data_IF_954564384767
#
_entry.id   IF_954564384767
#
_cell.length_a   1.000
_cell.length_b   1.000
_cell.length_c   1.000
_cell.angle_alpha   90.00
_cell.angle_beta   90.00
_cell.angle_gamma   90.00
#
_symmetry.space_group_name_H-M   'P 1'
#
loop_
_entity.id
_entity.type
_entity.pdbx_description
1 polymer ?
#
# COMPACT_ATOMS: atom_id res chain seq x y z
N UNK A 1 -25.70 -22.60 8.27
CA UNK A 1 -23.93 -23.29 7.97
C UNK A 1 -23.33 -22.38 7.72
N UNK A 2 -22.76 -21.71 8.78
CA UNK A 2 -21.54 -20.89 9.58
C UNK A 2 -21.03 -19.71 7.56
N UNK A 3 -21.20 -18.38 7.62
CA UNK A 3 -20.23 -17.08 7.10
C UNK A 3 -20.37 -16.50 7.93
N UNK A 4 -19.22 -16.52 8.96
CA UNK A 4 -18.74 -15.32 10.16
C UNK A 4 -18.12 -14.38 9.66
N UNK A 5 -18.68 -13.07 8.87
CA UNK A 5 -17.75 -11.83 8.85
C UNK A 5 -16.96 -11.73 10.28
N UNK A 6 -15.58 -11.78 9.91
CA UNK A 6 -14.81 -11.71 11.14
C UNK A 6 -14.29 -9.90 11.33
N UNK A 7 -14.33 -10.23 12.49
CA UNK A 7 -14.14 -8.53 13.45
C UNK A 7 -12.73 -7.69 12.95
N UNK A 8 -13.32 -6.60 12.40
CA UNK A 8 -12.65 -5.21 11.73
C UNK A 8 -11.72 -5.01 13.30
N UNK A 9 -10.52 -5.79 12.95
CA UNK A 9 -9.88 -4.89 14.50
C UNK A 9 -9.13 -3.61 13.79
N UNK A 10 -9.82 -2.75 15.05
CA UNK A 10 -9.12 -1.55 15.36
C UNK A 10 -8.03 -1.11 14.69
N UNK A 11 -6.96 -1.14 14.01
CA UNK A 11 -5.67 -0.82 13.72
C UNK A 11 -5.23 0.96 14.25
N UNK A 12 -4.53 0.64 15.17
CA UNK A 12 -4.37 1.92 15.96
C UNK A 12 -3.28 3.20 15.10
N UNK A 13 -4.17 4.22 15.38
CA UNK A 13 -3.37 5.56 13.96
C UNK A 13 -1.77 5.88 15.23
N UNK A 14 -0.86 4.78 14.77
CA UNK A 14 0.33 4.87 15.28
C UNK A 14 0.63 5.80 13.11
N UNK A 15 1.25 6.53 13.20
CA UNK A 15 1.69 7.24 11.42
C UNK A 15 2.97 6.13 11.49
N UNK A 16 2.42 5.02 10.46
CA UNK A 16 3.07 4.28 9.91
C UNK A 16 4.78 4.84 9.04
N UNK A 17 5.34 4.74 9.49
CA UNK A 17 7.01 5.57 9.31
C UNK A 17 7.40 5.12 7.60
N UNK A 18 6.76 3.58 7.19
CA UNK A 18 6.37 3.49 6.02
C UNK A 18 6.28 4.00 5.09
N UNK A 19 4.77 5.14 5.46
CA UNK A 19 4.05 5.95 4.29
C UNK A 19 5.15 7.18 3.91
N UNK A 20 5.95 7.75 5.20
CA UNK A 20 6.61 8.83 4.83
C UNK A 20 7.99 8.77 4.56
N UNK A 21 8.56 8.04 4.22
CA UNK A 21 9.72 7.30 4.04
C UNK A 21 9.00 7.32 2.01
N UNK A 22 8.68 6.81 2.07
CA UNK A 22 7.18 6.71 0.52
C UNK A 22 6.90 8.07 -0.53
N UNK A 23 6.32 8.49 0.70
CA UNK A 23 5.94 10.26 0.18
C UNK A 23 7.43 10.64 -0.45
N UNK A 24 8.60 10.92 0.61
CA UNK A 24 9.89 11.33 0.22
C UNK A 24 10.21 10.96 -0.44
N UNK A 25 10.85 9.64 -1.23
CA UNK A 25 11.05 8.79 -2.23
C UNK A 25 10.32 9.27 -3.49
N UNK A 26 9.13 9.65 -3.40
CA UNK A 26 8.25 9.79 -4.33
C UNK A 26 8.27 11.48 -5.11
N UNK A 27 8.70 12.51 -4.07
CA UNK A 27 8.95 13.55 -4.26
C UNK A 27 7.17 14.00 -4.78
N UNK A 28 7.74 15.10 -5.62
CA UNK A 28 6.80 16.12 -5.93
C UNK A 28 5.73 15.16 -6.85
N UNK A 29 5.97 14.09 -7.56
CA UNK A 29 4.78 13.62 -8.61
C UNK A 29 3.57 14.00 -7.58
N UNK A 30 2.28 13.70 -8.90
CA UNK A 30 0.91 13.67 -8.38
C UNK A 30 0.66 12.20 -8.67
N UNK A 31 0.50 11.74 -7.18
CA UNK A 31 0.33 11.02 -6.86
C UNK A 31 -1.06 10.56 -5.68
N UNK A 32 -2.15 9.73 -5.79
CA UNK A 32 -3.01 9.55 -4.65
C UNK A 32 -2.92 8.26 -4.26
N UNK A 33 -3.20 8.38 -2.88
CA UNK A 33 -3.19 7.87 -1.75
C UNK A 33 -4.82 7.41 -1.68
N UNK A 34 -4.57 5.67 -1.59
CA UNK A 34 -5.49 5.01 -1.34
C UNK A 34 -5.54 4.00 -0.37
N UNK A 35 -6.48 3.79 0.87
CA UNK A 35 -6.36 2.77 1.57
C UNK A 35 -7.03 1.00 1.08
N UNK A 36 -6.07 0.45 0.84
CA UNK A 36 -6.45 -0.60 0.42
C UNK A 36 -5.55 -1.79 1.12
N UNK A 37 -5.72 -3.20 0.65
CA UNK A 37 -4.33 -4.38 1.31
C UNK A 37 -4.00 -4.36 2.77
N UNK A 38 -4.94 -3.73 3.46
CA UNK A 38 -4.33 -3.59 5.22
C UNK A 38 -3.13 -2.44 5.30
N UNK A 39 -3.23 -1.71 4.58
CA UNK A 39 -1.97 -0.02 4.29
C UNK A 39 -2.48 0.35 3.55
N UNK A 40 -1.23 1.96 3.14
CA UNK A 40 -1.66 2.88 2.48
C UNK A 40 -0.74 2.23 0.51
N UNK A 41 -1.68 2.14 -0.53
CA UNK A 41 -1.29 2.31 -1.56
C UNK A 41 -1.13 3.35 -2.31
N UNK A 42 -0.15 4.12 -3.31
CA UNK A 42 0.77 5.22 -3.47
C UNK A 42 0.50 5.11 -4.96
N UNK A 43 -0.88 5.88 -5.82
CA UNK A 43 -1.62 5.44 -7.25
C UNK A 43 -0.54 6.41 -8.01
N UNK A 44 -0.36 6.07 -9.26
CA UNK A 44 0.02 7.31 -10.10
C UNK A 44 -0.80 7.13 -11.73
N UNK A 45 -1.38 7.66 -12.16
CA UNK A 45 -2.43 8.11 -13.27
C UNK A 45 -3.42 6.76 -13.05
N UNK A 46 -4.04 6.56 -11.92
CA UNK A 46 -4.72 5.26 -11.99
C UNK A 46 -4.52 3.87 -11.85
N UNK A 47 -2.83 3.57 -11.92
CA UNK A 47 -1.97 2.62 -11.54
C UNK A 47 -1.54 2.35 -10.49
N UNK A 48 -1.35 1.46 -9.40
CA UNK A 48 -1.24 0.75 -8.00
C UNK A 48 0.96 0.81 -8.64
N UNK A 49 1.24 1.79 -7.82
CA UNK A 49 2.62 1.35 -8.13
C UNK A 49 3.24 0.58 -6.86
N UNK A 50 3.22 1.75 -5.61
CA UNK A 50 3.51 1.43 -4.19
C UNK A 50 2.37 1.00 -2.94
N UNK A 51 2.68 -0.11 -2.39
CA UNK A 51 2.01 -0.22 -1.40
C UNK A 51 2.27 -0.74 0.17
N UNK A 52 1.97 0.30 1.26
CA UNK A 52 2.17 -0.55 2.47
C UNK A 52 1.56 -1.56 3.33
N UNK A 53 2.10 -2.47 3.77
CA UNK A 53 1.15 -3.43 4.38
C UNK A 53 2.05 -3.48 5.63
N UNK A 54 1.00 -4.43 6.96
CA UNK A 54 1.58 -5.06 8.09
C UNK A 54 2.82 -6.45 7.67
N UNK A 55 2.69 -6.70 6.59
CA UNK A 55 3.76 -7.90 5.57
C UNK A 55 4.81 -7.57 5.03
N UNK A 56 4.75 -6.17 4.67
CA UNK A 56 6.30 -5.35 3.90
C UNK A 56 5.19 -4.92 3.10
N UNK A 57 6.10 -4.43 1.59
CA UNK A 57 5.82 -3.41 0.86
C UNK A 57 5.12 -4.04 -0.54
N UNK A 58 4.19 -4.01 -1.32
CA UNK A 58 3.49 -4.38 -2.27
C UNK A 58 3.64 -3.27 -3.60
N UNK A 59 5.06 -3.75 -4.59
CA UNK A 59 5.63 -2.86 -5.44
C UNK A 59 5.30 -3.10 -6.74
N UNK A 60 4.63 -2.36 -7.09
CA UNK A 60 4.21 -3.11 -9.00
C UNK A 60 5.66 -3.00 -9.86
N UNK A 61 6.49 -3.79 -10.25
CA UNK A 61 7.58 -4.28 -10.95
C UNK A 61 7.26 -4.10 -12.46
N UNK A 62 8.06 -3.42 -13.33
CA UNK A 62 8.20 -4.30 -14.58
C UNK A 62 7.96 -5.62 -15.06
N UNK A 63 8.20 -5.99 -16.57
CA UNK A 63 8.45 -7.26 -16.98
C UNK A 63 9.85 -7.53 -16.58
N UNK A 64 11.03 -7.02 -16.68
CA UNK A 64 13.01 -7.34 -16.30
C UNK A 64 12.41 -7.68 -15.13
N UNK A 65 11.96 -7.44 -13.82
CA UNK A 65 12.19 -7.16 -12.42
C UNK A 65 10.91 -8.39 -12.28
N UNK A 66 10.06 -9.17 -13.16
CA UNK A 66 9.23 -10.14 -12.76
C UNK A 66 10.30 -11.34 -13.37
N UNK A 67 10.16 -12.19 -12.11
CA UNK A 67 10.96 -13.28 -12.73
C UNK A 67 10.15 -14.45 -13.44
N UNK A 68 10.77 -15.17 -14.40
CA UNK A 68 10.47 -15.89 -15.00
C UNK A 68 10.57 -17.83 -14.53
#
# INVERSE_FOLDING_TARGET
>A
MVSMAKSVTKTSVAPDPMVERLRAALGQRAFTEQKMFGGTCFMLNGNMLIGTSKRGLLVRVGKAAHET
#
